data_IF_528000774926
#
_entry.id   IF_528000774926
#
_cell.length_a   1.000
_cell.length_b   1.000
_cell.length_c   1.000
_cell.angle_alpha   90.00
_cell.angle_beta   90.00
_cell.angle_gamma   90.00
#
_symmetry.space_group_name_H-M   'P 1'
#
loop_
_entity.id
_entity.type
_entity.pdbx_description
1 polymer ?
#
# COMPACT_ATOMS: atom_id res chain seq x y z
N UNK A 1 14.58 -38.73 6.45
CA UNK A 1 14.36 -39.88 7.10
C UNK A 1 12.71 -40.34 6.28
N UNK A 2 12.80 -41.17 5.72
CA UNK A 2 13.23 -42.66 5.83
C UNK A 2 12.35 -42.97 7.36
N UNK A 3 11.62 -44.39 7.10
CA UNK A 3 11.93 -45.48 6.71
C UNK A 3 11.15 -46.53 6.87
N UNK A 4 10.15 -47.72 6.28
CA UNK A 4 9.87 -48.98 6.73
C UNK A 4 8.62 -48.75 7.80
N UNK A 5 7.53 -49.76 7.94
CA UNK A 5 7.50 -51.08 6.80
C UNK A 5 6.49 -52.13 8.07
N UNK A 6 5.67 -52.80 7.18
CA UNK A 6 5.28 -54.55 7.55
C UNK A 6 4.53 -54.29 8.84
N UNK A 7 3.28 -54.81 9.08
CA UNK A 7 2.78 -56.47 8.50
C UNK A 7 3.15 -56.97 9.50
N UNK A 8 1.41 -58.05 10.47
CA UNK A 8 1.20 -59.25 10.76
C UNK A 8 1.59 -59.79 12.41
N UNK A 9 0.85 -60.27 13.07
CA UNK A 9 1.00 -61.12 13.94
C UNK A 9 0.85 -61.19 15.38
N UNK A 10 0.50 -61.97 16.38
CA UNK A 10 -0.44 -62.49 16.39
C UNK A 10 -0.63 -63.26 18.66
N UNK A 11 -1.75 -63.14 18.93
CA UNK A 11 -1.89 -63.43 20.39
C UNK A 11 -1.75 -62.60 21.58
N UNK A 12 -2.66 -63.23 22.47
CA UNK A 12 -3.52 -63.79 22.86
C UNK A 12 -4.13 -63.57 24.04
N UNK A 13 -5.33 -63.45 24.41
CA UNK A 13 -5.81 -63.99 26.19
C UNK A 13 -7.40 -63.53 25.96
N UNK A 14 -8.47 -64.56 25.60
CA UNK A 14 -8.36 -65.75 26.12
C UNK A 14 -9.59 -65.09 27.22
N UNK A 15 -10.93 -65.17 27.52
CA UNK A 15 -11.85 -65.65 28.16
C UNK A 15 -13.14 -65.73 27.54
N UNK A 16 -12.98 -67.28 27.40
CA UNK A 16 -14.10 -68.29 26.93
C UNK A 16 -15.10 -68.20 28.47
N UNK A 17 -16.07 -68.49 28.78
CA UNK A 17 -17.34 -69.03 27.58
C UNK A 17 -18.73 -69.08 28.48
N UNK A 18 -19.73 -69.77 27.38
CA UNK A 18 -21.06 -69.84 28.07
C UNK A 18 -21.76 -70.96 28.87
N UNK A 19 -22.54 -70.95 29.45
CA UNK A 19 -23.36 -71.81 30.06
C UNK A 19 -24.68 -72.37 29.26
N UNK A 20 -24.81 -73.51 28.62
CA UNK A 20 -25.52 -73.65 27.86
C UNK A 20 -26.27 -74.82 29.53
N UNK A 21 -27.28 -75.16 29.27
CA UNK A 21 -28.07 -76.53 30.01
C UNK A 21 -29.24 -76.88 29.03
N UNK A 22 -28.57 -78.10 28.32
CA UNK A 22 -28.63 -79.44 28.85
C UNK A 22 -30.62 -80.40 28.41
N UNK A 23 -30.48 -81.49 27.88
CA UNK A 23 -29.72 -82.46 27.01
C UNK A 23 -30.87 -83.46 26.81
N UNK A 24 -30.36 -84.07 25.56
CA UNK A 24 -30.82 -85.99 25.60
C UNK A 24 -32.75 -85.91 25.25
N UNK A 25 -32.47 -87.17 23.95
CA UNK A 25 -33.04 -88.00 23.87
C UNK A 25 -32.40 -89.22 24.10
N UNK A 26 -33.59 -90.94 23.60
CA UNK A 26 -34.23 -91.38 23.39
C UNK A 26 -35.35 -92.34 24.25
N UNK A 27 -35.46 -93.42 23.53
CA UNK A 27 -36.90 -93.67 22.46
C UNK A 27 -37.89 -94.31 23.20
N UNK A 28 -39.03 -94.66 22.41
CA UNK A 28 -39.87 -95.69 22.13
C UNK A 28 -41.13 -95.93 22.59
N UNK A 29 -42.26 -96.68 21.96
CA UNK A 29 -44.16 -96.93 22.07
C UNK A 29 -44.55 -96.20 21.72
N UNK A 30 -45.53 -96.21 20.66
CA UNK A 30 -46.69 -96.20 20.78
C UNK A 30 -48.01 -96.56 21.87
N UNK A 31 -48.78 -95.85 22.23
CA UNK A 31 -49.70 -96.27 21.14
C UNK A 31 -50.94 -95.13 20.45
N UNK A 32 -51.70 -95.72 19.59
CA UNK A 32 -53.12 -95.44 18.77
C UNK A 32 -53.93 -95.24 19.70
N UNK A 33 -54.60 -93.87 18.96
CA UNK A 33 -56.00 -93.91 19.06
C UNK A 33 -56.46 -92.73 18.68
N UNK A 34 -57.44 -92.47 17.83
CA UNK A 34 -58.58 -91.62 17.78
C UNK A 34 -58.76 -90.21 17.06
N UNK A 35 -59.15 -89.86 15.80
CA UNK A 35 -59.57 -89.07 15.08
C UNK A 35 -60.35 -87.81 16.13
N UNK A 36 -59.80 -86.61 16.01
CA UNK A 36 -60.80 -85.54 16.11
C UNK A 36 -60.38 -84.17 15.52
N UNK A 37 -61.25 -84.16 14.10
CA UNK A 37 -60.62 -82.53 13.72
C UNK A 37 -62.00 -81.38 14.57
N UNK A 38 -61.09 -80.83 15.52
CA UNK A 38 -61.81 -79.44 16.12
C UNK A 38 -61.42 -78.08 14.80
N UNK A 39 -62.50 -77.65 14.34
CA UNK A 39 -62.79 -76.95 13.06
C UNK A 39 -62.81 -75.57 14.01
N UNK A 40 -61.66 -74.97 13.75
CA UNK A 40 -61.63 -73.32 14.69
C UNK A 40 -61.71 -72.75 13.60
N UNK A 41 -63.30 -72.19 13.27
CA UNK A 41 -63.53 -71.06 12.65
C UNK A 41 -62.96 -70.01 12.88
N UNK A 42 -62.18 -69.68 12.19
CA UNK A 42 -61.29 -68.09 12.06
C UNK A 42 -62.35 -67.26 11.61
N UNK A 43 -62.41 -66.23 12.67
CA UNK A 43 -63.80 -65.08 12.39
C UNK A 43 -63.57 -64.33 11.07
N UNK A 44 -64.14 -64.61 10.11
CA UNK A 44 -63.84 -63.69 8.53
C UNK A 44 -63.57 -62.27 8.82
N UNK A 45 -63.72 -61.69 10.22
CA UNK A 45 -63.40 -60.09 10.36
C UNK A 45 -62.36 -59.71 10.68
N UNK A 46 -61.46 -60.78 11.17
CA UNK A 46 -60.04 -60.47 11.24
C UNK A 46 -59.24 -60.07 9.92
N UNK A 47 -59.60 -60.56 8.66
CA UNK A 47 -58.51 -60.30 7.47
C UNK A 47 -58.91 -58.77 7.45
N UNK A 48 -60.31 -58.57 7.11
CA UNK A 48 -60.76 -57.35 7.10
C UNK A 48 -59.92 -55.97 8.01
N UNK A 49 -59.82 -56.57 9.56
CA UNK A 49 -59.00 -55.65 10.27
C UNK A 49 -57.39 -55.62 10.08
N UNK A 50 -56.97 -56.54 10.00
CA UNK A 50 -55.26 -56.82 9.37
C UNK A 50 -55.31 -55.46 7.96
N UNK A 51 -55.86 -56.20 7.31
CA UNK A 51 -55.45 -55.36 5.75
C UNK A 51 -56.11 -53.72 6.18
N UNK A 52 -56.99 -53.44 6.76
CA UNK A 52 -57.10 -51.95 7.35
C UNK A 52 -55.63 -51.50 8.38
N UNK A 53 -55.26 -52.35 9.05
CA UNK A 53 -54.38 -51.78 9.90
C UNK A 53 -52.65 -51.70 9.05
N UNK A 54 -52.75 -52.47 8.46
CA UNK A 54 -51.67 -52.35 7.34
C UNK A 54 -51.68 -51.20 6.36
N UNK A 55 -52.46 -50.89 5.88
CA UNK A 55 -53.19 -49.89 4.91
C UNK A 55 -52.32 -47.78 5.84
N UNK A 56 -53.28 -48.19 6.87
CA UNK A 56 -52.95 -47.43 8.20
C UNK A 56 -50.95 -47.30 8.05
N UNK A 57 -50.87 -47.90 8.55
CA UNK A 57 -49.12 -48.10 8.36
C UNK A 57 -48.36 -47.51 7.61
N UNK A 58 -48.61 -48.16 6.25
CA UNK A 58 -48.15 -47.20 5.28
C UNK A 58 -48.62 -45.93 4.68
N UNK A 59 -49.56 -45.52 5.02
CA UNK A 59 -49.35 -44.08 5.08
C UNK A 59 -49.40 -43.08 6.11
N UNK A 60 -48.63 -44.05 7.79
CA UNK A 60 -48.13 -43.05 8.22
C UNK A 60 -46.30 -43.38 7.46
N UNK A 61 -46.04 -44.30 7.48
CA UNK A 61 -44.71 -44.45 7.06
C UNK A 61 -44.69 -43.71 5.60
N UNK A 62 -45.52 -43.51 4.55
CA UNK A 62 -45.73 -42.48 3.89
C UNK A 62 -45.53 -40.58 4.11
N UNK A 63 -46.00 -40.15 4.81
CA UNK A 63 -46.53 -39.16 5.70
C UNK A 63 -45.00 -38.81 6.41
N UNK A 64 -45.20 -39.78 7.17
CA UNK A 64 -43.09 -39.55 7.85
C UNK A 64 -42.24 -39.29 6.88
N UNK A 65 -41.75 -40.57 6.09
CA UNK A 65 -40.96 -40.17 4.85
C UNK A 65 -40.60 -38.99 3.81
N UNK A 66 -42.22 -38.65 3.60
CA UNK A 66 -42.12 -37.10 3.19
C UNK A 66 -41.91 -35.61 3.77
N UNK A 67 -42.26 -35.89 4.96
CA UNK A 67 -42.06 -34.50 5.99
C UNK A 67 -40.23 -35.09 6.43
N UNK A 68 -39.70 -36.03 6.76
CA UNK A 68 -37.99 -36.22 6.69
C UNK A 68 -37.70 -35.91 5.41
N UNK A 69 -38.04 -35.88 4.45
CA UNK A 69 -37.30 -35.69 2.63
C UNK A 69 -37.46 -33.86 3.03
N UNK A 70 -38.46 -33.33 3.10
CA UNK A 70 -38.71 -32.03 3.09
C UNK A 70 -38.53 -31.15 4.45
N UNK A 71 -37.84 -32.04 5.24
CA UNK A 71 -36.93 -31.01 6.38
C UNK A 71 -35.64 -31.18 5.72
N UNK A 72 -35.71 -32.05 4.80
CA UNK A 72 -33.73 -32.41 4.84
C UNK A 72 -33.50 -31.16 3.13
N UNK A 73 -34.54 -31.02 2.66
CA UNK A 73 -34.64 -30.13 1.47
C UNK A 73 -34.44 -28.15 1.85
N UNK A 74 -35.17 -28.25 2.79
CA UNK A 74 -34.89 -27.10 4.08
C UNK A 74 -34.55 -26.73 4.82
N UNK A 75 -33.65 -28.10 5.26
CA UNK A 75 -31.87 -27.38 5.74
C UNK A 75 -31.31 -27.64 4.91
N UNK A 76 -30.71 -28.03 3.88
CA UNK A 76 -29.92 -27.93 2.35
C UNK A 76 -30.19 -26.54 1.92
N UNK A 77 -31.09 -26.05 1.65
CA UNK A 77 -31.48 -24.75 0.97
C UNK A 77 -31.09 -23.40 2.14
N UNK A 78 -31.30 -24.00 3.27
CA UNK A 78 -30.95 -23.05 4.68
C UNK A 78 -29.04 -22.64 4.24
N UNK A 79 -28.48 -24.17 4.81
CA UNK A 79 -27.28 -23.82 4.45
C UNK A 79 -26.48 -23.74 2.90
N UNK A 80 -26.92 -23.64 1.92
CA UNK A 80 -27.01 -23.35 1.05
C UNK A 80 -26.48 -21.57 0.99
N UNK A 81 -27.95 -21.26 1.34
CA UNK A 81 -27.71 -19.79 1.51
C UNK A 81 -26.81 -18.64 2.52
N UNK A 82 -26.22 -19.85 3.60
CA UNK A 82 -25.98 -19.25 4.44
C UNK A 82 -24.33 -19.04 4.42
N UNK A 83 -24.17 -20.35 3.38
CA UNK A 83 -22.68 -20.28 2.74
C UNK A 83 -22.51 -19.55 1.96
N UNK A 84 -23.23 -18.89 0.20
CA UNK A 84 -23.44 -18.13 -0.36
C UNK A 84 -23.28 -16.44 0.60
N UNK A 85 -24.09 -16.73 1.35
CA UNK A 85 -24.19 -14.98 2.26
C UNK A 85 -22.64 -15.16 2.87
N UNK A 86 -21.94 -16.00 3.55
CA UNK A 86 -20.87 -15.82 4.22
C UNK A 86 -19.82 -15.18 3.30
N UNK A 87 -19.66 -16.22 1.95
CA UNK A 87 -18.84 -15.89 0.79
C UNK A 87 -18.72 -14.67 0.52
N UNK A 88 -20.54 -13.88 0.89
CA UNK A 88 -20.26 -12.84 0.04
C UNK A 88 -20.26 -11.59 0.83
N UNK A 89 -20.03 -12.02 2.23
CA UNK A 89 -19.58 -11.27 3.54
C UNK A 89 -18.66 -11.21 3.60
N UNK A 90 -16.98 -12.10 3.72
CA UNK A 90 -16.02 -12.10 3.42
C UNK A 90 -15.55 -11.46 2.34
N UNK A 91 -16.37 -11.38 1.38
CA UNK A 91 -15.88 -10.22 0.42
C UNK A 91 -16.11 -8.77 0.21
N UNK A 92 -17.23 -8.30 1.02
CA UNK A 92 -17.71 -7.01 1.55
C UNK A 92 -17.56 -6.89 3.04
N UNK A 93 -16.79 -7.76 3.53
CA UNK A 93 -16.03 -7.00 4.62
C UNK A 93 -15.68 -5.67 5.13
N UNK A 94 -15.09 -5.08 6.26
CA UNK A 94 -14.79 -3.78 6.45
C UNK A 94 -13.81 -3.12 5.48
N UNK A 95 -12.66 -4.22 5.99
CA UNK A 95 -11.40 -4.03 5.05
C UNK A 95 -11.38 -4.01 3.94
N UNK A 96 -12.55 -5.15 2.94
CA UNK A 96 -12.11 -5.24 1.64
C UNK A 96 -12.75 -3.77 1.03
N UNK A 97 -13.89 -3.24 1.59
CA UNK A 97 -14.36 -2.29 1.35
C UNK A 97 -14.03 -1.39 1.18
N UNK A 98 -12.95 -0.76 1.95
CA UNK A 98 -12.04 0.30 2.14
C UNK A 98 -10.80 0.14 1.45
N UNK A 99 -10.69 -1.18 1.22
CA UNK A 99 -9.40 -0.82 -0.40
C UNK A 99 -10.42 -0.71 -1.51
N UNK A 100 -11.54 -1.09 -1.55
CA UNK A 100 -12.74 -1.04 -3.08
C UNK A 100 -13.18 0.77 -2.75
N UNK A 101 -13.09 0.94 -2.12
CA UNK A 101 -13.33 2.80 -2.17
C UNK A 101 -12.11 3.37 -1.99
N UNK A 102 -11.15 2.80 -1.40
CA UNK A 102 -9.65 3.61 -1.89
C UNK A 102 -9.04 3.41 -3.92
N UNK A 103 -9.38 2.29 -4.36
CA UNK A 103 -9.31 1.75 -5.57
C UNK A 103 -10.22 2.84 -6.21
N UNK A 104 -11.62 2.96 -5.77
CA UNK A 104 -12.03 4.02 -6.61
C UNK A 104 -12.41 5.41 -6.59
N UNK A 105 -11.28 5.56 -5.53
CA UNK A 105 -10.65 7.08 -5.34
C UNK A 105 -9.56 7.51 -6.22
N UNK A 106 -9.25 6.10 -6.79
CA UNK A 106 -7.95 6.71 -7.77
C UNK A 106 -8.18 7.22 -8.85
N UNK A 107 -7.26 8.00 -9.15
CA UNK A 107 -8.00 9.11 -10.82
C UNK A 107 -6.85 8.61 -11.61
N UNK A 108 -7.71 8.53 -13.07
CA UNK A 108 -6.88 8.12 -14.30
C UNK A 108 -5.23 8.90 -14.16
N UNK A 109 -5.04 10.11 -13.40
CA UNK A 109 -3.65 10.78 -14.02
C UNK A 109 -2.85 10.09 -12.90
N UNK A 110 -3.30 9.09 -11.88
CA UNK A 110 -2.30 8.60 -10.81
C UNK A 110 -2.16 7.42 -11.07
N UNK A 111 -2.73 6.76 -12.60
CA UNK A 111 -2.29 5.34 -12.65
C UNK A 111 -1.49 5.22 -14.09
N UNK A 112 -0.81 3.92 -14.26
CA UNK A 112 0.11 3.86 -15.43
C UNK A 112 -1.13 3.85 -16.50
N UNK A 113 -2.11 2.53 -16.33
CA UNK A 113 -3.50 2.61 -17.25
C UNK A 113 -4.32 3.19 -17.24
N UNK A 114 -5.14 4.23 -17.82
CA UNK A 114 -6.10 4.84 -17.49
C UNK A 114 -7.16 3.64 -17.53
N UNK A 115 -7.25 2.87 -18.11
CA UNK A 115 -8.53 2.17 -18.29
C UNK A 115 -8.67 1.07 -17.43
N UNK A 116 -7.58 0.81 -16.39
CA UNK A 116 -8.19 0.16 -14.85
C UNK A 116 -9.36 0.91 -14.24
N UNK A 117 -9.41 2.39 -14.17
CA UNK A 117 -10.14 3.28 -13.43
C UNK A 117 -11.26 2.95 -14.36
N UNK A 118 -11.59 3.03 -15.58
CA UNK A 118 -12.85 2.99 -15.78
C UNK A 118 -13.21 1.55 -16.33
N UNK A 119 -12.23 0.81 -15.85
CA UNK A 119 -12.99 -0.59 -15.65
C UNK A 119 -13.47 -0.96 -14.40
N UNK A 120 -12.43 -0.29 -13.31
CA UNK A 120 -13.10 -0.28 -11.97
C UNK A 120 -14.96 0.32 -11.46
N UNK A 121 -14.84 1.56 -12.27
CA UNK A 121 -15.91 2.19 -12.18
C UNK A 121 -17.42 1.80 -12.79
N UNK A 122 -17.13 0.83 -13.83
CA UNK A 122 -18.14 0.04 -14.64
C UNK A 122 -17.72 -1.45 -13.41
N UNK A 123 -17.23 -1.69 -12.78
CA UNK A 123 -17.42 -2.49 -11.84
C UNK A 123 -18.36 -2.43 -10.78
N UNK A 124 -18.15 -1.26 -10.42
CA UNK A 124 -18.49 -0.79 -9.07
C UNK A 124 -20.12 -0.52 -9.30
N UNK A 125 -20.61 0.40 -10.46
CA UNK A 125 -21.53 0.59 -10.85
C UNK A 125 -22.42 -1.12 -10.93
N UNK A 126 -22.19 -1.87 -11.86
CA UNK A 126 -22.50 -3.11 -12.10
C UNK A 126 -22.79 -3.57 -10.68
N UNK A 127 -21.87 -3.53 -9.70
CA UNK A 127 -22.30 -3.80 -8.14
C UNK A 127 -23.44 -3.14 -7.94
N UNK A 128 -24.22 -2.19 -8.09
CA UNK A 128 -25.32 -1.41 -8.00
C UNK A 128 -24.17 0.11 -6.56
N UNK A 129 -22.79 0.03 -6.47
CA UNK A 129 -22.08 0.89 -5.93
C UNK A 129 -21.19 -0.15 -4.63
N UNK A 130 -20.93 0.76 -3.91
CA UNK A 130 -19.74 0.12 -2.69
C UNK A 130 -20.66 -0.08 -1.28
N UNK A 131 -21.68 -0.92 -1.21
CA UNK A 131 -22.81 -0.95 -0.58
C UNK A 131 -22.13 -1.96 0.65
N UNK A 132 -22.96 -2.39 1.39
CA UNK A 132 -23.01 -4.03 2.31
C UNK A 132 -24.18 -4.58 2.19
N UNK A 133 -23.68 -5.84 1.57
CA UNK A 133 -25.18 -6.14 1.30
C UNK A 133 -25.89 -6.85 2.82
N UNK A 134 -27.15 -6.72 2.76
CA UNK A 134 -28.01 -6.71 4.02
C UNK A 134 -28.65 -7.95 4.12
N UNK A 135 -28.07 -8.92 2.56
CA UNK A 135 -28.91 -10.59 2.70
C UNK A 135 -28.34 -11.13 3.97
N UNK A 136 -29.38 -11.82 4.01
CA UNK A 136 -29.88 -13.03 5.60
C UNK A 136 -30.47 -13.98 5.01
N UNK A 137 -30.04 -15.01 5.74
CA UNK A 137 -31.25 -16.38 5.17
C UNK A 137 -31.41 -17.13 6.95
N UNK A 138 -32.50 -16.98 6.59
CA UNK A 138 -33.71 -17.12 7.93
C UNK A 138 -34.23 -18.81 8.28
N UNK A 139 -34.08 -19.73 9.53
CA UNK A 139 -34.80 -20.96 9.36
C UNK A 139 -36.28 -20.79 9.33
N UNK A 140 -36.94 -19.80 9.73
CA UNK A 140 -38.09 -19.60 9.49
C UNK A 140 -38.82 -18.64 7.98
N UNK A 141 -37.84 -18.95 7.11
CA UNK A 141 -38.32 -18.80 5.79
C UNK A 141 -38.84 -19.86 5.00
N UNK A 142 -39.27 -19.45 3.54
CA UNK A 142 -39.92 -20.96 3.18
C UNK A 142 -38.28 -21.13 1.72
N UNK A 143 -38.58 -22.60 1.72
CA UNK A 143 -37.24 -23.24 0.76
C UNK A 143 -37.27 -22.24 -0.73
N UNK A 144 -38.29 -21.92 -0.87
CA UNK A 144 -37.85 -21.11 -2.54
C UNK A 144 -37.39 -19.60 -2.06
N UNK A 145 -37.70 -19.13 -0.84
CA UNK A 145 -37.08 -17.57 -0.06
C UNK A 145 -35.56 -17.64 0.19
N UNK A 146 -35.48 -19.11 0.30
CA UNK A 146 -33.78 -19.15 0.82
C UNK A 146 -33.21 -19.60 -0.55
N UNK A 147 -33.57 -20.53 -1.77
CA UNK A 147 -32.98 -20.50 -3.05
C UNK A 147 -33.15 -18.98 -3.97
N UNK A 148 -34.20 -18.03 -3.43
CA UNK A 148 -34.34 -16.44 -4.41
C UNK A 148 -32.79 -16.01 -3.46
N UNK A 149 -32.27 -15.74 -1.97
CA UNK A 149 -31.77 -15.35 -1.13
C UNK A 149 -30.07 -15.66 -1.88
N UNK A 150 -30.01 -17.33 -1.87
CA UNK A 150 -29.13 -17.78 -1.77
C UNK A 150 -28.84 -17.18 -3.60
N UNK A 151 -29.52 -17.17 -4.37
CA UNK A 151 -29.53 -17.00 -5.69
C UNK A 151 -29.28 -15.42 -5.48
N UNK A 152 -29.07 -14.54 -5.10
CA UNK A 152 -29.19 -12.60 -4.67
C UNK A 152 -27.75 -12.67 -4.26
N UNK A 153 -27.56 -13.76 -3.25
CA UNK A 153 -26.23 -13.78 -2.69
C UNK A 153 -25.02 -14.14 -3.57
N UNK A 154 -25.24 -15.31 -4.77
CA UNK A 154 -24.56 -15.57 -5.75
C UNK A 154 -24.25 -14.89 -6.55
N UNK A 155 -24.84 -13.98 -7.11
CA UNK A 155 -25.37 -12.79 -8.15
C UNK A 155 -24.13 -11.65 -7.45
N UNK A 156 -24.53 -11.09 -6.38
CA UNK A 156 -23.66 -9.99 -5.71
C UNK A 156 -22.36 -10.73 -5.43
N UNK A 157 -21.74 -12.12 -5.38
CA UNK A 157 -20.91 -12.31 -5.29
C UNK A 157 -19.78 -12.48 -6.31
N UNK A 158 -20.40 -12.87 -7.75
CA UNK A 158 -19.82 -12.50 -8.89
C UNK A 158 -19.58 -11.19 -9.18
N UNK A 159 -20.26 -10.31 -8.71
CA UNK A 159 -20.00 -8.70 -9.32
C UNK A 159 -19.10 -8.10 -7.86
N UNK A 160 -18.96 -8.19 -6.85
CA UNK A 160 -17.95 -8.17 -5.77
C UNK A 160 -16.75 -8.65 -6.46
N UNK A 161 -16.81 -10.14 -7.12
CA UNK A 161 -15.15 -10.48 -7.34
C UNK A 161 -14.64 -9.65 -8.45
N UNK A 162 -15.41 -8.86 -9.47
CA UNK A 162 -15.27 -8.26 -10.38
C UNK A 162 -14.37 -7.10 -9.95
N UNK A 163 -15.36 -6.52 -8.83
CA UNK A 163 -14.93 -5.03 -8.29
C UNK A 163 -13.32 -5.68 -7.67
N UNK A 164 -13.23 -6.82 -7.21
CA UNK A 164 -12.12 -6.96 -6.49
C UNK A 164 -10.79 -6.79 -7.60
N UNK A 165 -11.32 -7.59 -8.44
CA UNK A 165 -10.26 -7.57 -9.63
C UNK A 165 -10.12 -6.51 -10.63
N UNK A 166 -10.84 -5.27 -10.37
CA UNK A 166 -10.47 -4.22 -10.97
C UNK A 166 -10.00 -3.27 -9.59
N UNK A 167 -10.49 -3.45 -8.77
CA UNK A 167 -9.89 -2.78 -7.17
C UNK A 167 -8.33 -3.07 -7.43
N UNK A 168 -7.65 -4.53 -7.36
CA UNK A 168 -5.80 -5.24 -7.76
C UNK A 168 -6.14 -4.33 -8.83
N UNK A 169 -6.54 -4.69 -9.98
CA UNK A 169 -5.62 -3.77 -11.27
C UNK A 169 -5.11 -2.02 -11.45
N UNK A 170 -6.41 -1.74 -11.07
CA UNK A 170 -6.23 -0.23 -10.41
C UNK A 170 -4.91 0.14 -9.45
N UNK A 171 -5.11 -0.40 -7.70
CA UNK A 171 -3.69 -0.48 -7.64
C UNK A 171 -2.15 -0.87 -8.09
N UNK A 172 -2.23 -1.90 -8.37
CA UNK A 172 -1.02 -2.49 -9.00
C UNK A 172 -0.73 -1.02 -10.13
N UNK A 173 -1.56 -0.53 -11.11
CA UNK A 173 -1.11 0.31 -11.76
C UNK A 173 -0.99 1.39 -11.26
N UNK A 174 -1.40 1.80 -10.27
CA UNK A 174 -0.87 3.01 -9.32
C UNK A 174 0.66 2.60 -9.10
N UNK A 175 0.63 1.59 -8.27
CA UNK A 175 1.87 1.09 -7.90
C UNK A 175 2.95 1.34 -8.93
N UNK A 176 2.72 0.46 -10.05
CA UNK A 176 3.15 0.96 -10.93
C UNK A 176 3.90 2.25 -11.79
N UNK A 177 2.96 2.80 -11.61
CA UNK A 177 3.13 4.24 -12.22
C UNK A 177 4.04 4.63 -11.18
N UNK A 178 4.10 4.81 -9.57
CA UNK A 178 4.56 4.89 -8.58
C UNK A 178 6.32 4.79 -8.89
N UNK A 179 6.41 3.47 -9.29
CA UNK A 179 7.97 2.80 -8.95
C UNK A 179 8.35 3.36 -10.24
N UNK A 180 7.25 3.84 -11.57
CA UNK A 180 8.10 4.18 -12.42
C UNK A 180 8.65 6.05 -12.16
N UNK A 181 7.96 6.28 -12.03
CA UNK A 181 8.02 7.75 -11.37
C UNK A 181 9.36 8.15 -10.58
N UNK A 182 9.65 7.08 -9.41
CA UNK A 182 10.83 6.65 -8.40
C UNK A 182 11.71 6.50 -9.22
N UNK A 183 11.56 5.46 -10.17
CA UNK A 183 13.01 5.24 -10.85
C UNK A 183 13.90 6.09 -12.04
N UNK A 184 12.68 7.16 -12.51
CA UNK A 184 13.22 8.14 -13.12
C UNK A 184 13.66 9.22 -12.74
N UNK A 185 13.04 10.07 -11.13
CA UNK A 185 13.35 10.79 -10.34
C UNK A 185 15.07 10.30 -10.13
N UNK A 186 14.99 8.79 -9.34
CA UNK A 186 16.81 8.60 -9.12
C UNK A 186 17.49 8.68 -10.42
N UNK A 187 17.14 8.45 -11.29
CA UNK A 187 18.33 8.31 -12.22
C UNK A 187 18.42 10.23 -12.33
N UNK A 188 17.29 10.87 -12.63
CA UNK A 188 17.76 12.42 -13.01
C UNK A 188 18.46 12.83 -11.89
N UNK A 189 18.15 12.06 -10.56
CA UNK A 189 19.34 12.59 -9.65
C UNK A 189 20.56 11.88 -9.53
N UNK A 190 20.71 10.94 -10.33
CA UNK A 190 22.49 10.80 -10.57
C UNK A 190 22.96 11.24 -11.46
N UNK A 191 21.81 11.71 -12.36
CA UNK A 191 22.45 12.46 -13.51
C UNK A 191 22.89 13.88 -12.59
N UNK A 192 22.31 14.48 -12.26
CA UNK A 192 22.90 15.98 -11.18
C UNK A 192 23.92 15.57 -10.74
N UNK A 193 23.71 14.42 -9.42
CA UNK A 193 25.09 14.29 -8.80
C UNK A 193 26.02 13.75 -9.53
N UNK A 194 26.00 13.10 -10.86
CA UNK A 194 27.80 12.99 -11.77
C UNK A 194 27.97 14.46 -12.33
N UNK A 195 27.12 15.18 -13.02
CA UNK A 195 27.51 16.70 -12.96
C UNK A 195 27.85 17.45 -11.97
N UNK A 196 27.39 17.04 -10.90
CA UNK A 196 27.91 18.21 -9.53
C UNK A 196 29.57 17.40 -9.32
N UNK A 197 29.67 16.13 -9.15
CA UNK A 197 30.55 15.07 -9.30
C UNK A 197 32.03 15.62 -10.08
N UNK A 198 31.75 15.96 -11.25
CA UNK A 198 32.35 16.66 -12.28
C UNK A 198 32.91 18.58 -11.63
N UNK A 199 31.80 18.89 -11.84
CA UNK A 199 31.79 20.26 -11.91
C UNK A 199 32.27 20.79 -10.59
N UNK A 200 32.68 20.21 -9.56
CA UNK A 200 33.35 20.44 -7.93
C UNK A 200 34.40 19.49 -8.23
N UNK A 201 34.81 19.59 -9.39
CA UNK A 201 36.80 19.07 -8.99
C UNK A 201 37.64 20.39 -8.89
N UNK A 202 38.90 20.65 -7.41
CA UNK A 202 39.22 21.07 -6.77
C UNK A 202 38.64 22.43 -6.69
N UNK A 203 37.27 22.78 -6.81
CA UNK A 203 36.40 23.82 -6.10
C UNK A 203 35.89 23.33 -4.58
N UNK A 204 36.06 22.61 -4.06
CA UNK A 204 35.40 21.62 -2.78
C UNK A 204 36.69 22.22 -1.85
N UNK A 205 36.14 22.72 -0.25
CA UNK A 205 36.83 22.74 0.90
C UNK A 205 37.46 21.18 1.47
N UNK A 206 36.62 20.05 1.53
CA UNK A 206 36.82 18.78 1.67
C UNK A 206 36.18 17.85 0.74
N UNK A 207 37.35 17.11 0.15
CA UNK A 207 37.41 16.57 -0.82
C UNK A 207 36.36 14.80 -0.46
N UNK A 208 36.26 14.69 0.77
CA UNK A 208 35.79 13.64 1.34
C UNK A 208 34.34 13.71 1.18
N UNK A 209 33.78 15.15 0.95
CA UNK A 209 32.31 15.08 0.24
C UNK A 209 32.22 14.72 -1.14
N UNK A 210 32.92 14.67 -1.87
CA UNK A 210 33.05 14.08 -3.53
C UNK A 210 33.32 12.72 -3.24
N UNK A 211 34.10 12.24 -2.35
CA UNK A 211 34.20 10.81 -2.31
C UNK A 211 33.01 10.14 -1.70
N UNK A 212 32.03 11.13 -0.76
CA UNK A 212 30.65 10.47 -0.14
C UNK A 212 29.80 10.00 -1.30
N UNK A 213 29.67 11.42 -2.04
CA UNK A 213 28.36 11.43 -3.52
C UNK A 213 29.27 10.39 -4.30
N UNK A 214 30.01 10.20 -4.79
CA UNK A 214 30.75 8.92 -5.33
C UNK A 214 29.84 8.11 -4.81
N UNK A 215 30.13 7.38 -3.97
CA UNK A 215 29.89 6.35 -3.41
C UNK A 215 28.39 6.38 -3.21
N UNK A 216 27.08 7.54 -3.01
CA UNK A 216 26.02 7.48 -2.98
C UNK A 216 25.81 7.23 -4.49
N UNK A 217 26.37 7.53 -5.66
CA UNK A 217 25.94 7.64 -6.95
C UNK A 217 26.26 5.86 -7.32
N UNK A 218 27.17 5.13 -7.20
CA UNK A 218 27.67 3.65 -6.66
C UNK A 218 26.03 3.01 -6.05
N UNK A 219 26.10 3.18 -5.04
CA UNK A 219 25.06 2.55 -4.03
C UNK A 219 23.37 2.70 -5.07
N UNK A 220 23.45 4.02 -5.12
CA UNK A 220 22.01 4.33 -6.18
C UNK A 220 22.12 3.40 -7.44
N UNK A 221 23.39 3.10 -7.57
CA UNK A 221 23.33 2.34 -9.20
C UNK A 221 22.84 0.61 -8.76
N UNK A 222 23.61 0.36 -7.58
CA UNK A 222 23.30 -0.85 -7.47
C UNK A 222 21.89 -1.40 -6.97
N UNK A 223 20.57 -0.78 -6.87
CA UNK A 223 19.20 -0.57 -7.33
C UNK A 223 18.63 -1.26 -7.90
N UNK A 224 18.72 -2.72 -8.03
CA UNK A 224 17.88 -3.67 -9.25
C UNK A 224 16.33 -3.99 -9.28
N UNK A 225 16.33 -4.04 -8.04
CA UNK A 225 14.80 -4.16 -7.66
C UNK A 225 14.61 -3.72 -6.23
N UNK A 226 12.94 -3.24 -6.42
CA UNK A 226 12.59 -2.95 -5.07
C UNK A 226 11.03 -2.35 -5.09
N UNK A 227 10.40 -1.63 -4.38
CA UNK A 227 9.22 -1.05 -3.98
C UNK A 227 10.08 0.30 -4.30
N UNK A 228 9.23 1.50 -4.55
CA UNK A 228 9.40 2.85 -4.92
C UNK A 228 9.81 3.48 -4.24
N UNK A 229 9.48 2.55 -2.60
CA UNK A 229 10.56 3.41 -1.44
C UNK A 229 11.77 3.24 -1.54
N UNK A 230 12.00 2.28 -1.80
CA UNK A 230 13.65 2.13 -1.80
C UNK A 230 14.27 2.88 -3.33
N UNK A 231 13.75 3.26 -4.08
CA UNK A 231 14.20 4.33 -5.39
C UNK A 231 14.63 6.12 -4.96
N UNK A 232 13.18 5.89 -3.60
CA UNK A 232 12.52 7.57 -3.14
C UNK A 232 14.06 7.38 -2.36
N UNK A 233 14.05 6.62 -1.66
CA UNK A 233 15.05 6.63 0.00
C UNK A 233 16.50 7.06 -0.98
N UNK A 234 16.73 6.52 -1.78
CA UNK A 234 18.23 6.78 -2.75
C UNK A 234 18.45 7.76 -3.19
N UNK A 235 17.10 8.21 -3.74
CA UNK A 235 16.98 9.96 -4.20
C UNK A 235 17.51 10.55 -3.19
N UNK A 236 16.65 10.41 -2.10
CA UNK A 236 16.90 11.44 -0.74
C UNK A 236 18.45 10.98 -0.41
N UNK A 237 19.34 10.00 -0.60
CA UNK A 237 20.60 10.56 0.07
C UNK A 237 21.52 11.04 -1.09
N UNK A 238 20.85 10.63 -2.42
CA UNK A 238 21.76 11.57 -3.27
C UNK A 238 21.36 12.75 -3.18
N UNK A 239 20.54 13.39 -2.63
CA UNK A 239 20.13 15.10 -2.74
C UNK A 239 21.24 15.33 -1.37
N UNK A 240 21.29 14.26 -0.42
CA UNK A 240 21.96 15.45 1.16
C UNK A 240 23.30 14.97 0.50
N UNK A 241 23.84 14.27 -0.29
CA UNK A 241 25.29 14.12 -0.80
C UNK A 241 25.76 15.11 -1.49
N UNK A 242 24.46 15.55 -2.31
CA UNK A 242 24.53 16.80 -3.73
C UNK A 242 24.58 18.42 -2.50
N UNK A 243 23.85 18.04 -1.65
CA UNK A 243 23.72 19.56 -0.75
C UNK A 243 25.14 19.15 0.12
N UNK A 244 26.00 18.69 0.59
CA UNK A 244 27.56 18.64 1.48
C UNK A 244 28.15 18.88 0.54
N UNK A 245 28.64 18.40 -1.01
CA UNK A 245 29.43 18.92 -2.18
C UNK A 245 28.85 20.61 -1.88
N UNK A 246 28.24 21.13 -1.94
CA UNK A 246 27.49 22.66 -2.57
C UNK A 246 28.45 23.10 -0.82
N UNK A 247 27.51 22.83 -0.33
CA UNK A 247 28.39 23.29 0.94
C UNK A 247 30.05 23.37 1.30
N UNK A 248 30.10 22.40 0.62
CA UNK A 248 31.92 22.34 1.12
C UNK A 248 32.46 23.15 -0.19
N UNK A 249 31.74 23.59 -1.71
CA UNK A 249 32.23 24.43 -2.43
C UNK A 249 32.19 25.78 -1.95
N UNK A 250 30.47 26.18 -1.21
CA UNK A 250 30.80 27.12 -1.01
C UNK A 250 31.61 28.03 0.62
N UNK A 251 31.97 26.87 1.47
CA UNK A 251 33.16 27.01 1.85
C UNK A 251 34.25 27.38 1.61
N UNK A 252 34.54 26.58 0.21
CA UNK A 252 36.21 27.05 0.14
C UNK A 252 35.98 28.37 -0.86
N UNK A 253 35.04 28.84 -1.52
CA UNK A 253 34.55 29.82 -2.04
C UNK A 253 34.75 31.30 -0.57
N UNK A 254 34.20 31.32 0.15
CA UNK A 254 34.15 32.06 1.14
C UNK A 254 35.58 31.81 1.38
N UNK A 255 36.21 30.76 2.02
CA UNK A 255 37.73 30.84 2.38
C UNK A 255 38.41 31.83 1.15
N UNK A 256 38.49 31.09 -0.38
CA UNK A 256 39.12 32.10 -0.96
C UNK A 256 38.94 33.62 -1.43
N UNK A 257 37.81 33.77 -1.15
CA UNK A 257 37.33 34.98 -1.02
C UNK A 257 38.17 35.79 0.22
N UNK A 258 38.36 35.19 1.65
CA UNK A 258 38.67 35.90 2.78
C UNK A 258 40.57 36.05 2.75
N UNK A 259 40.79 35.00 2.11
CA UNK A 259 42.45 34.66 1.32
C UNK A 259 42.63 36.01 0.79
N UNK A 260 41.81 36.33 -0.37
CA UNK A 260 42.13 37.31 -2.16
C UNK A 260 42.07 38.68 -1.04
N UNK A 261 40.78 38.85 0.00
CA UNK A 261 40.72 40.09 0.85
C UNK A 261 42.16 40.86 1.42
N UNK A 262 42.71 39.80 2.39
CA UNK A 262 43.72 39.35 2.75
C UNK A 262 44.84 40.05 1.86
N UNK A 263 45.13 39.45 1.16
CA UNK A 263 46.40 39.48 -0.01
C UNK A 263 46.37 40.76 -0.43
N UNK A 264 44.80 42.02 -0.39
CA UNK A 264 44.85 43.06 -1.04
C UNK A 264 45.41 43.93 -0.40
N UNK A 265 44.85 43.76 1.22
CA UNK A 265 45.19 44.45 2.37
C UNK A 265 47.16 44.48 2.69
N UNK A 266 47.77 43.72 2.07
CA UNK A 266 49.16 43.68 2.63
C UNK A 266 49.66 44.04 1.10
N UNK A 267 49.21 44.32 0.16
CA UNK A 267 50.34 44.91 -0.70
C UNK A 267 49.98 46.35 -0.95
N UNK A 268 48.62 47.11 -0.42
CA UNK A 268 48.52 48.37 -0.34
C UNK A 268 49.63 49.18 1.10
N UNK A 269 49.21 48.24 2.10
CA UNK A 269 50.36 48.23 2.79
C UNK A 269 52.28 48.50 2.45
N UNK A 270 52.82 48.09 1.51
CA UNK A 270 53.89 47.84 1.13
C UNK A 270 54.16 48.84 0.11
N UNK A 271 52.44 49.56 -0.64
CA UNK A 271 52.81 50.66 -1.77
C UNK A 271 53.30 51.82 -0.66
N UNK A 272 52.98 52.15 0.23
CA UNK A 272 53.37 52.74 1.29
C UNK A 272 54.09 53.25 2.24
N UNK A 273 55.21 52.65 1.52
CA UNK A 273 56.74 53.12 1.86
C UNK A 273 56.56 55.14 1.57
N UNK A 274 56.82 55.86 2.79
CA UNK A 274 57.07 56.99 2.63
C UNK A 274 58.44 57.04 2.26
N UNK A 275 58.82 57.66 0.66
CA UNK A 275 60.05 58.20 0.11
C UNK A 275 60.02 59.20 0.93
N UNK A 276 61.03 59.25 2.04
CA UNK A 276 61.32 60.20 3.25
C UNK A 276 62.49 61.01 2.35
N UNK A 277 62.50 62.05 1.80
CA UNK A 277 63.01 62.70 0.71
C UNK A 277 63.39 64.23 2.09
N UNK A 278 64.56 64.42 2.38
CA UNK A 278 64.87 65.40 3.29
C UNK A 278 64.77 66.98 2.95
N UNK A 279 64.36 68.19 3.99
CA UNK A 279 64.07 68.99 3.49
C UNK A 279 64.98 69.90 2.49
N UNK A 280 64.62 70.30 1.48
CA UNK A 280 65.17 71.57 0.87
C UNK A 280 64.63 72.49 0.58
N UNK A 281 64.22 73.60 1.03
CA UNK A 281 63.48 74.67 1.54
C UNK A 281 63.96 75.76 0.19
N UNK A 282 62.92 75.50 -1.13
CA UNK A 282 62.85 76.79 -2.07
C UNK A 282 61.90 76.62 -2.80
N UNK A 283 61.20 78.05 -2.45
CA UNK A 283 60.42 78.80 -3.80
C UNK A 283 59.03 78.92 -4.05
N UNK A 284 58.06 79.50 -3.75
CA UNK A 284 56.75 79.66 -4.44
C UNK A 284 56.58 79.07 -6.00
N UNK A 285 55.42 78.60 -6.26
CA UNK A 285 54.98 79.73 -7.13
C UNK A 285 53.36 78.30 -6.62
N UNK A 286 52.35 79.03 -6.59
CA UNK A 286 50.97 78.13 -7.49
C UNK A 286 50.61 78.41 -8.72
N UNK A 287 49.96 77.69 -9.49
CA UNK A 287 48.59 78.17 -9.89
C UNK A 287 47.71 76.90 -10.06
N UNK A 288 45.68 77.50 -9.66
CA UNK A 288 44.89 76.90 -10.35
C UNK A 288 44.38 76.07 -9.75
N UNK A 289 43.35 75.35 -9.41
CA UNK A 289 42.60 74.46 -9.07
C UNK A 289 41.52 74.67 -10.55
N UNK A 290 41.63 73.28 -11.48
CA UNK A 290 41.11 72.65 -12.27
C UNK A 290 39.96 71.26 -12.28
N UNK A 291 38.75 72.10 -12.78
CA UNK A 291 37.57 70.84 -12.30
C UNK A 291 37.70 69.64 -12.68
N UNK A 292 37.40 68.71 -12.32
CA UNK A 292 37.08 67.45 -12.35
C UNK A 292 36.50 66.67 -13.67
N UNK A 293 36.78 65.98 -14.61
CA UNK A 293 36.30 65.07 -15.19
C UNK A 293 35.27 63.98 -14.79
N UNK A 294 34.06 63.98 -14.86
CA UNK A 294 33.06 62.76 -14.50
C UNK A 294 33.59 61.28 -14.94
N UNK A 295 33.22 60.76 -13.66
CA UNK A 295 33.20 59.57 -13.51
C UNK A 295 32.43 58.87 -14.46
N UNK A 296 32.29 57.55 -14.64
CA UNK A 296 31.26 56.87 -16.04
C UNK A 296 30.48 55.88 -14.63
N UNK A 297 29.20 55.83 -14.61
CA UNK A 297 28.45 55.16 -13.90
C UNK A 297 28.70 53.77 -14.22
N UNK A 298 29.63 52.93 -13.21
CA UNK A 298 29.27 51.13 -13.34
C UNK A 298 28.91 51.24 -12.30
N UNK A 299 27.67 50.05 -12.25
CA UNK A 299 26.74 49.75 -11.31
C UNK A 299 27.61 49.23 -9.76
N UNK A 300 26.56 49.55 -8.85
CA UNK A 300 27.04 49.27 -7.66
C UNK A 300 27.42 47.83 -7.26
N UNK A 301 28.03 47.18 -6.94
CA UNK A 301 27.71 46.04 -6.24
C UNK A 301 27.56 46.13 -4.78
N UNK A 302 26.55 45.28 -5.15
CA UNK A 302 25.93 45.28 -3.11
C UNK A 302 26.93 44.55 -2.42
N UNK A 303 27.09 45.52 -1.45
CA UNK A 303 27.78 45.26 -0.11
C UNK A 303 27.19 44.36 1.09
N UNK A 304 27.15 42.92 0.86
CA UNK A 304 26.58 41.91 1.96
C UNK A 304 26.97 42.30 3.07
N UNK A 305 27.80 43.01 3.43
CA UNK A 305 28.18 43.50 5.10
C UNK A 305 27.53 44.27 5.74
N UNK A 306 26.75 44.79 4.85
CA UNK A 306 25.79 46.01 5.80
C UNK A 306 24.49 44.98 6.20
N UNK A 307 23.82 43.95 5.99
CA UNK A 307 22.45 43.00 6.37
C UNK A 307 22.51 41.86 6.71
N UNK A 308 23.02 41.61 7.85
CA UNK A 308 23.39 40.54 8.35
C UNK A 308 22.24 39.32 8.73
N UNK A 309 20.77 40.17 8.26
CA UNK A 309 19.66 39.75 8.39
C UNK A 309 19.00 39.33 6.84
N UNK A 310 19.42 39.63 5.83
CA UNK A 310 18.71 39.80 4.59
C UNK A 310 18.74 37.93 3.97
N UNK A 311 19.59 37.35 4.68
CA UNK A 311 19.61 35.34 4.01
C UNK A 311 18.63 34.72 4.99
N UNK A 312 17.93 34.88 6.26
CA UNK A 312 17.28 34.61 7.06
C UNK A 312 15.72 35.04 7.02
N UNK A 313 15.66 36.05 6.33
CA UNK A 313 14.17 36.95 5.74
C UNK A 313 14.03 36.02 3.82
N UNK A 314 14.90 35.69 3.29
CA UNK A 314 14.73 34.72 1.86
C UNK A 314 14.25 33.66 2.22
N UNK A 315 14.40 32.43 3.18
CA UNK A 315 14.16 31.48 3.36
C UNK A 315 13.21 31.38 3.94
N UNK A 316 12.69 31.93 4.23
CA UNK A 316 10.90 32.08 5.62
C UNK A 316 9.94 32.21 4.06
N UNK A 317 9.94 32.79 3.18
CA UNK A 317 8.54 32.49 2.17
C UNK A 317 7.35 33.36 2.20
N UNK A 318 7.26 34.39 3.29
CA UNK A 318 6.50 34.86 4.19
C UNK A 318 6.57 36.78 4.13
N UNK A 319 7.82 36.69 3.50
CA UNK A 319 8.17 38.67 3.18
C UNK A 319 8.15 39.21 1.65
N UNK A 320 7.10 40.32 2.31
CA UNK A 320 6.49 41.47 1.01
C UNK A 320 8.21 42.33 0.68
N UNK A 321 7.81 43.70 -0.30
CA UNK A 321 8.97 43.62 -0.36
C UNK A 321 9.91 44.32 -0.01
N UNK A 322 11.11 43.88 -0.19
CA UNK A 322 12.43 44.59 0.07
C UNK A 322 12.85 45.74 0.03
N UNK A 323 13.04 46.88 0.50
CA UNK A 323 13.27 48.27 0.34
C UNK A 323 14.96 48.61 1.24
N UNK A 324 15.60 49.05 0.01
CA UNK A 324 17.01 50.07 0.27
C UNK A 324 16.30 51.15 1.22
N UNK A 325 17.94 51.90 2.06
CA UNK A 325 17.66 52.76 2.63
C UNK A 325 16.99 54.04 1.81
N UNK A 326 17.14 54.02 0.45
CA UNK A 326 16.31 54.85 -0.40
C UNK A 326 14.93 54.97 -0.14
N UNK A 327 14.28 54.31 -0.13
CA UNK A 327 13.19 53.97 -0.63
C UNK A 327 12.66 53.00 -1.71
N UNK A 328 13.96 52.33 -2.44
CA UNK A 328 13.20 51.57 -3.53
C UNK A 328 13.39 50.27 -3.37
N UNK A 329 12.71 49.80 -3.85
CA UNK A 329 12.14 47.98 -3.65
C UNK A 329 13.54 47.03 -4.89
N UNK A 330 14.01 46.36 -3.81
CA UNK A 330 15.29 45.59 -4.46
C UNK A 330 14.92 43.93 -4.51
N UNK A 331 13.83 43.35 -4.16
CA UNK A 331 14.04 42.24 -4.41
C UNK A 331 12.34 41.83 -4.12
N UNK A 332 11.35 40.94 -4.44
CA UNK A 332 10.08 40.88 -4.30
C UNK A 332 9.01 41.74 -4.35
N UNK A 333 9.29 42.59 -4.96
CA UNK A 333 8.62 44.05 -5.91
C UNK A 333 7.05 43.56 -6.51
N UNK A 334 6.41 42.29 -6.21
CA UNK A 334 5.23 42.57 -7.06
C UNK A 334 3.96 43.13 -5.97
N UNK A 335 3.54 44.19 -6.30
CA UNK A 335 2.67 44.95 -5.85
C UNK A 335 2.77 46.09 -5.41
N UNK A 336 4.19 46.52 -5.32
CA UNK A 336 4.80 47.26 -4.71
C UNK A 336 4.31 48.79 -5.30
N UNK A 337 3.54 49.92 -5.01
CA UNK A 337 3.56 51.23 -5.65
C UNK A 337 4.21 52.32 -4.88
N UNK A 338 5.25 52.61 -4.95
CA UNK A 338 5.71 53.58 -4.16
C UNK A 338 6.86 54.72 -5.31
N UNK A 339 6.74 55.69 -5.12
CA UNK A 339 6.92 56.63 -5.77
C UNK A 339 8.55 57.25 -5.93
N UNK A 340 9.28 57.94 -7.13
CA UNK A 340 10.01 58.35 -7.53
C UNK A 340 11.62 58.76 -6.92
#
# INVERSE_FOLDING_TARGET
MADQGDEEAEGLENVSDPVESETASPPAIMPDNEDAPSDRRRPKWLVPVIVAVAVVVLIVAGLVGWRVMESRQHDAALDSCNRAVKTLQEKTGSARMASYREAAGVNAGQVKDASTVLAMARSVKNAEGLKQPTIQCKASMSTDDLNTEAGKAKKLDSKYEAVAKAAKAVLASRDAKTLEDAKAALDGKKDEASKLLGDSDGRVADNATRDSLKQAIDKAGQIKDGKAKAYQDAASALQAAIDQVNASMQAKSQADQQAAAQAAQQQDTTQRQPSYRPSGNHGRYQPAQAPAPSSPHQGGSLNIQDYPNLWEQLQKGDGGPAIDNQGNCIANCYGWTGSN
#
